data_IF_685085287477
#
_entry.id   IF_685085287477
#
_cell.length_a   1.000
_cell.length_b   1.000
_cell.length_c   1.000
_cell.angle_alpha   90.00
_cell.angle_beta   90.00
_cell.angle_gamma   90.00
#
_symmetry.space_group_name_H-M   'P 1'
#
loop_
_entity.id
_entity.type
_entity.pdbx_description
1 polymer ?
#
# COMPACT_ATOMS: atom_id res chain seq x y z
N UNK A 1 -26.13 15.04 -17.91
CA UNK A 1 -24.79 15.64 -16.94
C UNK A 1 -24.70 14.32 -15.97
N UNK A 2 -25.45 13.49 -14.82
CA UNK A 2 -25.75 13.14 -14.03
C UNK A 2 -25.11 11.83 -13.95
N UNK A 3 -25.13 11.04 -15.16
CA UNK A 3 -25.02 9.78 -15.30
C UNK A 3 -23.46 9.49 -15.54
N UNK A 4 -22.80 10.21 -16.38
CA UNK A 4 -20.99 9.97 -16.06
C UNK A 4 -20.71 10.23 -15.16
N UNK A 5 -20.74 11.55 -14.27
CA UNK A 5 -19.51 11.63 -13.48
C UNK A 5 -19.90 10.71 -12.01
N UNK A 6 -21.00 10.19 -12.07
CA UNK A 6 -21.71 9.04 -10.93
C UNK A 6 -20.58 7.94 -11.75
N UNK A 7 -20.54 7.75 -12.66
CA UNK A 7 -19.49 6.32 -13.93
C UNK A 7 -17.93 6.48 -13.05
N UNK A 8 -17.76 7.93 -13.35
CA UNK A 8 -16.18 8.34 -13.07
C UNK A 8 -15.66 8.32 -11.75
N UNK A 9 -16.95 9.28 -11.31
CA UNK A 9 -16.60 8.87 -9.33
C UNK A 9 -16.50 8.17 -8.77
N UNK A 10 -17.62 7.40 -9.08
CA UNK A 10 -17.99 6.32 -8.11
C UNK A 10 -16.63 5.55 -7.52
N UNK A 11 -15.87 4.59 -8.77
CA UNK A 11 -14.36 4.06 -8.98
C UNK A 11 -13.76 4.48 -7.21
N UNK A 12 -13.50 5.53 -7.56
CA UNK A 12 -12.23 6.28 -6.28
C UNK A 12 -13.15 6.70 -4.82
N UNK A 13 -14.22 6.73 -5.11
CA UNK A 13 -15.02 6.79 -3.69
C UNK A 13 -15.42 5.41 -3.07
N UNK A 14 -15.11 4.54 -4.11
CA UNK A 14 -15.39 3.22 -3.40
C UNK A 14 -13.88 2.67 -2.68
N UNK A 15 -12.66 2.84 -3.44
CA UNK A 15 -11.65 2.81 -2.99
C UNK A 15 -11.07 3.33 -2.08
N UNK A 16 -11.66 4.96 -1.59
CA UNK A 16 -11.42 5.21 -0.49
C UNK A 16 -11.79 4.96 0.73
N UNK A 17 -13.56 4.44 0.80
CA UNK A 17 -14.25 4.22 1.64
C UNK A 17 -13.51 2.45 1.81
N UNK A 18 -13.19 1.53 1.22
CA UNK A 18 -13.00 0.44 1.25
C UNK A 18 -11.78 0.73 2.21
N UNK A 19 -10.64 1.37 2.01
CA UNK A 19 -9.43 1.86 2.56
C UNK A 19 -9.51 2.40 3.94
N UNK A 20 -10.69 3.11 4.09
CA UNK A 20 -11.02 3.58 5.40
C UNK A 20 -11.31 2.27 6.66
N UNK A 21 -12.61 2.00 5.15
CA UNK A 21 -13.10 0.34 6.24
C UNK A 21 -11.96 -0.29 6.83
N UNK A 22 -10.98 -0.86 5.89
CA UNK A 22 -10.09 -1.72 5.86
C UNK A 22 -9.32 -1.00 7.50
N UNK A 23 -9.11 0.16 7.51
CA UNK A 23 -7.78 0.91 8.33
C UNK A 23 -8.66 0.99 9.78
N UNK A 24 -9.85 1.04 9.48
CA UNK A 24 -11.10 1.16 10.67
C UNK A 24 -10.78 -0.44 11.56
N UNK A 25 -10.66 -1.49 10.94
CA UNK A 25 -10.85 -2.88 11.16
C UNK A 25 -9.80 -3.04 11.90
N UNK A 26 -8.43 -2.89 11.25
CA UNK A 26 -7.31 -3.14 11.68
C UNK A 26 -6.78 -2.13 13.07
N UNK A 27 -8.02 -0.81 13.34
CA UNK A 27 -8.08 -0.15 14.70
C UNK A 27 -8.28 -1.08 15.55
N UNK A 28 -9.57 -1.49 15.36
CA UNK A 28 -10.16 -2.52 15.93
C UNK A 28 -9.27 -3.43 16.97
N UNK A 29 -9.29 -4.56 15.88
CA UNK A 29 -8.60 -5.59 16.04
C UNK A 29 -7.38 -5.31 16.47
N UNK A 30 -6.41 -4.47 16.87
CA UNK A 30 -5.64 -4.04 17.13
C UNK A 30 -5.82 -4.00 19.04
N UNK A 31 -7.17 -3.50 19.26
CA UNK A 31 -7.83 -2.88 20.24
C UNK A 31 -8.53 -4.23 21.20
N UNK A 32 -8.68 -5.70 20.13
CA UNK A 32 -8.92 -6.82 20.72
C UNK A 32 -7.97 -7.46 21.54
N UNK A 33 -6.74 -7.00 21.79
CA UNK A 33 -5.89 -7.44 22.90
C UNK A 33 -4.16 -6.72 22.53
N UNK A 34 -4.05 -5.90 24.24
CA UNK A 34 -2.53 -5.21 24.10
C UNK A 34 -1.80 -5.95 24.23
N UNK A 35 -1.84 -7.60 24.82
CA UNK A 35 -0.55 -8.23 25.18
C UNK A 35 0.34 -8.56 24.04
N UNK A 36 1.44 -8.06 24.61
CA UNK A 36 2.96 -8.26 23.74
C UNK A 36 3.45 -9.18 23.89
N UNK A 37 3.49 -9.95 22.55
CA UNK A 37 3.78 -11.04 22.14
C UNK A 37 5.77 -11.07 22.39
N UNK A 38 6.23 -9.58 22.00
CA UNK A 38 7.82 -9.92 21.77
C UNK A 38 8.17 -8.92 22.49
N UNK A 39 9.36 -8.36 22.64
CA UNK A 39 9.83 -7.28 22.88
C UNK A 39 9.46 -5.90 21.94
N UNK A 40 9.52 -4.76 22.17
CA UNK A 40 9.36 -3.67 21.57
C UNK A 40 10.61 -3.09 20.80
N UNK A 41 11.13 -3.14 19.53
CA UNK A 41 12.32 -2.31 19.27
C UNK A 41 12.00 -1.33 18.07
N UNK A 42 12.92 -0.67 17.80
CA UNK A 42 13.21 0.96 16.83
C UNK A 42 13.05 -0.01 15.38
N UNK A 43 12.03 0.31 14.90
CA UNK A 43 12.09 -0.30 13.04
C UNK A 43 12.13 0.84 12.31
N UNK A 44 13.08 1.25 11.67
CA UNK A 44 12.95 2.48 10.28
C UNK A 44 12.43 3.72 10.91
N UNK A 45 12.97 4.26 12.07
CA UNK A 45 12.41 5.11 12.92
C UNK A 45 11.39 5.00 13.61
N UNK A 46 10.29 4.13 13.51
CA UNK A 46 9.72 3.73 14.69
C UNK A 46 9.35 2.96 15.34
N UNK A 47 8.86 2.43 16.74
CA UNK A 47 8.67 1.69 17.55
C UNK A 47 8.08 0.65 17.21
N UNK A 48 7.82 -0.61 17.40
CA UNK A 48 7.51 -1.95 16.91
C UNK A 48 6.69 -2.36 18.39
N UNK A 49 5.32 -2.90 18.13
CA UNK A 49 4.42 -2.76 18.75
C UNK A 49 3.79 -4.77 18.78
N UNK A 50 4.53 -5.36 18.96
CA UNK A 50 4.34 -7.22 18.69
C UNK A 50 3.05 -6.98 19.31
N UNK A 51 2.33 -7.30 19.28
CA UNK A 51 0.65 -7.60 19.93
C UNK A 51 -0.28 -8.80 19.43
N UNK A 52 -0.82 -9.76 20.48
CA UNK A 52 -1.59 -10.21 19.63
C UNK A 52 -2.99 -9.55 18.64
N UNK A 53 -3.27 -8.76 19.23
CA UNK A 53 -4.64 -7.76 18.22
C UNK A 53 -4.06 -7.65 16.98
N UNK A 54 -2.70 -7.24 16.72
CA UNK A 54 -1.80 -6.99 15.34
C UNK A 54 -1.52 -7.95 14.65
N UNK A 55 -1.19 -9.71 15.47
CA UNK A 55 -0.73 -10.27 14.53
C UNK A 55 -2.02 -11.05 14.41
N UNK A 56 -2.84 -11.20 14.54
CA UNK A 56 -4.86 -11.70 14.24
C UNK A 56 -5.24 -10.72 12.99
N UNK A 57 -5.19 -9.90 12.92
CA UNK A 57 -5.19 -8.53 12.02
C UNK A 57 -4.43 -8.87 10.51
N UNK A 58 -3.24 -9.55 11.07
CA UNK A 58 -1.94 -9.56 9.88
C UNK A 58 -2.63 -10.97 9.50
N UNK A 59 -2.76 -11.86 10.10
CA UNK A 59 -3.31 -12.84 9.79
C UNK A 59 -4.54 -13.27 8.79
N UNK A 60 -5.51 -12.49 9.26
CA UNK A 60 -7.37 -12.55 8.64
C UNK A 60 -7.11 -11.42 7.88
N UNK A 61 -6.31 -10.22 7.83
CA UNK A 61 -6.39 -9.71 6.02
C UNK A 61 -5.24 -10.10 5.43
N UNK A 62 -4.88 -11.12 5.68
CA UNK A 62 -3.72 -12.14 4.51
C UNK A 62 -4.31 -12.88 4.13
N UNK A 63 -5.33 -13.65 4.77
CA UNK A 63 -6.57 -14.74 4.02
C UNK A 63 -7.20 -14.26 3.33
N UNK A 64 -8.11 -13.33 3.89
CA UNK A 64 -8.90 -12.72 3.18
C UNK A 64 -8.57 -11.57 2.14
N UNK A 65 -7.63 -11.21 1.55
CA UNK A 65 -6.47 -10.94 0.72
C UNK A 65 -6.31 -11.77 -0.24
N UNK A 66 -5.68 -13.05 -0.40
CA UNK A 66 -6.13 -14.44 -1.31
C UNK A 66 -7.06 -14.76 -1.22
N UNK A 67 -8.27 -14.28 -0.65
CA UNK A 67 -9.64 -14.74 -1.19
C UNK A 67 -10.37 -14.15 -1.50
N UNK A 68 -10.25 -12.78 -1.47
CA UNK A 68 -10.69 -11.86 -2.11
C UNK A 68 -9.89 -11.87 -3.46
N UNK A 69 -8.74 -11.95 -3.97
CA UNK A 69 -7.79 -11.94 -4.89
C UNK A 69 -8.63 -13.17 -6.07
N UNK A 70 -8.64 -14.37 -5.28
CA UNK A 70 -8.99 -15.69 -5.80
C UNK A 70 -10.35 -15.52 -6.50
N UNK A 71 -11.69 -14.88 -5.88
CA UNK A 71 -12.90 -14.57 -6.06
C UNK A 71 -12.88 -13.95 -7.50
N UNK A 72 -12.14 -12.52 -7.37
CA UNK A 72 -12.17 -11.68 -8.18
C UNK A 72 -11.33 -12.39 -9.65
N UNK A 73 -10.72 -12.97 -9.39
CA UNK A 73 -9.81 -13.83 -11.07
C UNK A 73 -10.87 -15.09 -11.37
N UNK A 74 -11.50 -15.46 -10.45
CA UNK A 74 -12.93 -16.37 -10.90
C UNK A 74 -14.00 -15.32 -11.31
N UNK A 75 -13.96 -14.74 -10.97
CA UNK A 75 -15.29 -13.74 -11.29
C UNK A 75 -15.08 -13.37 -12.89
N UNK A 76 -13.95 -12.68 -13.00
CA UNK A 76 -13.10 -11.92 -14.26
C UNK A 76 -13.37 -13.39 -15.56
N UNK A 77 -13.08 -14.98 -14.88
CA UNK A 77 -13.24 -15.73 -15.78
C UNK A 77 -14.51 -15.77 -16.82
N UNK A 78 -15.98 -15.73 -15.90
CA UNK A 78 -17.39 -15.74 -15.78
C UNK A 78 -18.19 -14.52 -16.41
N UNK A 79 -17.30 -13.58 -16.35
CA UNK A 79 -17.79 -12.74 -16.54
C UNK A 79 -17.93 -11.48 -17.51
N UNK A 80 -17.53 -10.28 -18.13
CA UNK A 80 -16.80 -9.80 -19.08
C UNK A 80 -15.61 -9.11 -18.35
N UNK A 81 -14.18 -8.46 -18.57
CA UNK A 81 -13.16 -7.51 -18.22
C UNK A 81 -14.21 -6.47 -17.88
N UNK A 82 -15.01 -5.86 -17.65
CA UNK A 82 -15.79 -4.59 -16.85
C UNK A 82 -16.32 -4.82 -15.48
N UNK A 83 -16.67 -6.25 -14.97
CA UNK A 83 -17.02 -6.80 -13.73
C UNK A 83 -16.72 -5.78 -13.02
N UNK A 84 -17.88 -4.52 -12.39
CA UNK A 84 -17.53 -3.75 -10.98
C UNK A 84 -17.02 -5.03 -9.47
N UNK A 85 -17.51 -6.53 -9.50
CA UNK A 85 -17.73 -7.20 -8.56
C UNK A 85 -16.22 -6.89 -8.46
N UNK A 86 -15.64 -8.20 -9.61
CA UNK A 86 -14.13 -8.44 -9.81
C UNK A 86 -13.23 -6.78 -9.84
N UNK A 87 -13.50 -6.07 -9.85
CA UNK A 87 -12.62 -5.17 -9.94
C UNK A 87 -12.69 -4.56 -8.30
N UNK A 88 -14.14 -4.70 -7.42
CA UNK A 88 -14.05 -4.39 -5.97
C UNK A 88 -13.26 -5.36 -5.21
N UNK A 89 -13.43 -6.43 -5.40
CA UNK A 89 -12.71 -7.50 -4.59
C UNK A 89 -11.24 -7.28 -4.66
N UNK A 90 -10.57 -6.98 -6.27
CA UNK A 90 -9.27 -6.96 -6.42
C UNK A 90 -8.81 -6.00 -5.72
N UNK A 91 -9.19 -4.82 -5.66
CA UNK A 91 -9.11 -4.02 -4.68
C UNK A 91 -8.69 -3.87 -3.23
N UNK A 92 -10.00 -4.32 -2.84
CA UNK A 92 -10.39 -4.54 -1.08
C UNK A 92 -9.36 -5.57 -1.11
N UNK A 93 -8.60 -6.83 -1.98
CA UNK A 93 -7.61 -7.58 -1.79
C UNK A 93 -6.45 -6.95 -1.64
N UNK A 94 -5.92 -6.14 -2.39
CA UNK A 94 -4.11 -5.51 -2.60
C UNK A 94 -4.30 -4.46 -1.46
N UNK A 95 -5.75 -4.07 -0.95
CA UNK A 95 -5.53 -2.84 0.14
C UNK A 95 -5.30 -3.52 1.48
N UNK A 96 -5.77 -5.06 1.43
CA UNK A 96 -5.93 -5.94 2.51
C UNK A 96 -4.31 -6.25 2.61
N UNK A 97 -3.83 -6.67 1.44
CA UNK A 97 -2.78 -7.31 1.59
C UNK A 97 -1.54 -5.84 2.01
N UNK A 98 -1.81 -5.03 1.56
CA UNK A 98 -0.69 -3.71 1.82
C UNK A 98 -0.76 -3.36 3.78
N UNK A 99 -2.33 -3.56 3.80
CA UNK A 99 -2.35 -3.56 6.18
C UNK A 99 -1.64 -4.75 5.49
N UNK A 100 -1.61 -6.09 6.19
CA UNK A 100 -0.78 -7.04 6.71
C UNK A 100 0.24 -6.81 6.23
N UNK A 101 1.27 -6.74 5.24
CA UNK A 101 2.58 -6.70 4.80
C UNK A 101 3.03 -5.41 4.93
N UNK A 102 2.46 -4.21 4.89
CA UNK A 102 2.94 -2.66 5.43
C UNK A 102 2.42 -2.40 6.12
N UNK A 103 1.57 -2.63 6.90
CA UNK A 103 1.42 -2.06 8.45
C UNK A 103 1.64 -2.93 9.51
N UNK A 104 1.18 -3.97 9.58
CA UNK A 104 1.22 -5.12 10.51
C UNK A 104 2.68 -6.17 10.40
N UNK A 105 3.28 -6.58 9.32
CA UNK A 105 4.16 -7.33 9.44
C UNK A 105 5.29 -7.25 10.15
N UNK A 106 6.07 -6.28 9.93
CA UNK A 106 7.27 -5.22 10.58
C UNK A 106 7.44 -5.10 11.92
N UNK A 107 5.98 -5.22 12.54
CA UNK A 107 6.13 -5.44 13.68
C UNK A 107 6.44 -6.49 14.72
N UNK A 108 6.32 -7.58 13.95
CA UNK A 108 6.80 -8.71 14.53
C UNK A 108 8.66 -9.29 13.68
N UNK A 109 8.73 -10.37 14.54
CA UNK A 109 10.39 -10.35 14.51
C UNK A 109 10.60 -12.29 14.75
N UNK A 110 11.65 -12.68 14.47
CA UNK A 110 12.05 -14.28 14.82
C UNK A 110 13.91 -13.90 16.34
N UNK A 111 13.78 -14.30 16.79
CA UNK A 111 14.82 -14.53 17.57
C UNK A 111 16.04 -15.11 16.81
N UNK A 112 17.15 -14.41 17.21
CA UNK A 112 18.32 -14.98 16.47
C UNK A 112 19.52 -15.28 17.24
N UNK A 113 20.24 -16.24 17.12
CA UNK A 113 21.92 -15.72 18.09
C UNK A 113 23.05 -15.44 16.77
N UNK A 114 23.25 -14.43 17.34
CA UNK A 114 24.64 -13.93 16.93
C UNK A 114 25.46 -15.11 15.97
N UNK A 115 26.70 -14.31 15.72
CA UNK A 115 28.02 -15.46 15.55
C UNK A 115 28.89 -15.39 16.32
N UNK A 116 28.76 -14.23 17.36
CA UNK A 116 29.33 -14.06 18.52
C UNK A 116 28.52 -14.85 20.17
N UNK A 117 27.49 -15.46 19.53
CA UNK A 117 26.62 -16.56 20.66
C UNK A 117 25.79 -15.67 21.18
N UNK A 118 25.47 -14.18 20.97
CA UNK A 118 24.43 -13.17 21.33
C UNK A 118 22.89 -13.52 20.73
N UNK A 119 22.43 -13.95 22.03
CA UNK A 119 20.67 -13.71 21.58
C UNK A 119 20.57 -12.03 20.93
N UNK A 120 19.91 -12.06 20.01
CA UNK A 120 19.26 -11.07 19.24
C UNK A 120 18.14 -11.39 18.46
N UNK A 121 17.14 -10.21 18.90
CA UNK A 121 15.48 -10.57 18.10
C UNK A 121 16.07 -9.49 16.94
N UNK A 122 15.14 -9.44 16.10
CA UNK A 122 15.42 -9.18 14.42
C UNK A 122 13.92 -9.12 14.14
N UNK A 123 13.30 -7.94 13.66
CA UNK A 123 11.87 -7.40 13.33
C UNK A 123 12.03 -8.17 11.67
N UNK A 124 11.14 -8.47 10.67
CA UNK A 124 11.00 -8.45 9.96
C UNK A 124 11.00 -7.03 9.11
N UNK A 125 11.49 -7.07 7.68
CA UNK A 125 12.20 -5.68 6.87
C UNK A 125 10.75 -4.76 6.78
N UNK A 126 10.08 -3.69 6.89
CA UNK A 126 9.42 -2.59 6.74
C UNK A 126 9.60 -2.35 5.51
N UNK A 127 8.81 -2.61 4.47
CA UNK A 127 8.67 -2.50 3.04
C UNK A 127 8.58 -1.27 3.12
N UNK A 128 7.99 -0.81 2.89
CA UNK A 128 7.32 0.67 3.20
C UNK A 128 8.92 1.76 3.07
N UNK A 129 9.96 1.10 4.02
CA UNK A 129 10.94 2.01 3.81
C UNK A 129 12.19 1.67 2.92
N UNK A 130 13.29 2.32 2.94
CA UNK A 130 14.06 2.09 1.89
C UNK A 130 14.68 0.42 1.49
N UNK A 131 14.41 -0.29 3.13
CA UNK A 131 14.30 -1.81 2.62
C UNK A 131 13.63 -2.53 1.55
N UNK A 132 12.73 -2.26 1.62
CA UNK A 132 11.53 -2.71 0.10
C UNK A 132 12.32 -2.13 -1.19
N UNK A 133 12.88 -1.01 -1.43
CA UNK A 133 12.62 -0.43 -2.49
C UNK A 133 13.37 -1.40 -3.71
N UNK A 134 13.56 -2.50 -4.00
CA UNK A 134 14.43 -3.53 -4.22
C UNK A 134 12.93 -4.60 -4.83
N UNK A 135 12.27 -5.13 -3.67
CA UNK A 135 11.31 -5.62 -3.52
C UNK A 135 10.12 -5.01 -4.49
N UNK A 136 9.89 -3.78 -4.19
CA UNK A 136 9.13 -2.99 -5.13
C UNK A 136 9.33 -2.99 -6.60
N UNK A 137 10.67 -2.65 -7.14
CA UNK A 137 10.99 -2.52 -7.91
C UNK A 137 10.60 -4.01 -8.65
N UNK A 138 11.04 -5.18 -8.26
CA UNK A 138 10.56 -6.47 -8.93
C UNK A 138 9.18 -6.64 -8.97
N UNK A 139 8.31 -6.84 -8.14
CA UNK A 139 6.76 -6.57 -8.40
C UNK A 139 6.55 -5.46 -9.09
N UNK A 140 6.89 -4.11 -9.16
CA UNK A 140 6.30 -3.71 -10.16
C UNK A 140 6.73 -4.30 -11.58
N UNK A 141 7.73 -5.02 -12.04
CA UNK A 141 7.94 -5.52 -13.40
C UNK A 141 7.22 -6.62 -13.39
N UNK A 142 6.70 -7.20 -12.07
CA UNK A 142 5.73 -8.39 -12.40
C UNK A 142 4.43 -8.27 -12.52
N UNK A 143 4.28 -6.47 -12.28
CA UNK A 143 2.68 -6.03 -12.68
C UNK A 143 3.03 -6.22 -14.16
N UNK A 144 3.85 -5.51 -14.36
CA UNK A 144 3.85 -4.77 -15.94
C UNK A 144 3.75 -6.10 -16.95
N UNK A 145 4.39 -7.13 -16.46
CA UNK A 145 4.74 -8.71 -17.27
C UNK A 145 3.03 -8.79 -17.67
N UNK A 146 2.22 -8.88 -16.27
CA UNK A 146 0.81 -9.21 -15.84
C UNK A 146 -0.12 -8.18 -16.69
N UNK A 147 0.39 -7.36 -16.81
CA UNK A 147 -0.76 -6.00 -17.69
C UNK A 147 -0.66 -7.07 -19.18
N UNK A 148 0.36 -7.30 -19.79
CA UNK A 148 0.62 -7.77 -20.84
C UNK A 148 0.00 -9.33 -21.22
N UNK A 149 -0.51 -10.07 -19.95
CA UNK A 149 -1.11 -11.05 -20.17
C UNK A 149 -2.54 -10.87 -20.07
N UNK A 150 -3.17 -9.58 -19.56
CA UNK A 150 -4.58 -9.12 -19.63
C UNK A 150 -5.18 -9.69 -18.36
N UNK A 151 -4.65 -10.06 -17.83
CA UNK A 151 -5.49 -10.38 -15.81
C UNK A 151 -5.63 -9.02 -15.33
N UNK A 152 -6.70 -7.94 -15.51
CA UNK A 152 -7.15 -7.54 -15.15
C UNK A 152 -7.40 -7.25 -13.62
N UNK A 153 -8.16 -8.48 -12.87
CA UNK A 153 -8.19 -8.85 -11.33
C UNK A 153 -6.69 -8.56 -10.53
N UNK A 154 -5.99 -9.23 -11.37
CA UNK A 154 -3.93 -9.36 -10.63
C UNK A 154 -3.47 -7.78 -10.68
N UNK A 155 -3.76 -7.64 -12.02
CA UNK A 155 -3.15 -5.92 -12.26
C UNK A 155 -3.66 -4.75 -11.47
N UNK A 156 -4.73 -5.00 -11.00
CA UNK A 156 -5.19 -4.16 -10.05
C UNK A 156 -4.91 -4.28 -8.60
N UNK A 157 -5.18 -5.56 -8.51
CA UNK A 157 -4.88 -6.07 -6.55
C UNK A 157 -3.77 -5.82 -6.74
N UNK A 158 -2.37 -6.07 -7.59
CA UNK A 158 -0.79 -5.14 -7.23
C UNK A 158 -1.53 -3.63 -7.50
N UNK A 159 -1.36 -3.20 -8.06
CA UNK A 159 -1.38 -2.00 -8.31
C UNK A 159 -2.12 -1.38 -7.26
N UNK A 160 -3.15 -1.84 -6.51
CA UNK A 160 -3.34 -0.82 -5.10
C UNK A 160 -2.76 -1.11 -4.25
N UNK A 161 -2.01 -2.73 -4.08
CA UNK A 161 -0.80 -2.75 -3.25
C UNK A 161 0.47 -1.90 -3.42
N UNK A 162 0.80 -1.75 -3.79
CA UNK A 162 1.99 -1.29 -5.04
C UNK A 162 1.53 0.50 -4.51
N UNK A 163 0.74 0.67 -4.95
CA UNK A 163 0.01 2.56 -5.05
C UNK A 163 0.36 2.70 -3.74
N UNK A 164 -0.35 2.24 -2.68
CA UNK A 164 -0.40 2.73 -0.66
C UNK A 164 0.95 2.90 -0.41
N UNK A 165 2.02 1.55 -0.95
CA UNK A 165 3.13 1.59 -0.71
C UNK A 165 3.82 2.86 -1.38
N UNK A 166 3.69 2.68 -2.65
CA UNK A 166 4.63 4.06 -3.29
C UNK A 166 4.72 5.59 -2.61
N UNK A 167 3.49 6.36 -1.92
CA UNK A 167 3.37 6.92 -1.28
C UNK A 167 4.58 7.07 -0.10
N UNK A 168 4.91 5.77 0.79
CA UNK A 168 5.59 5.94 1.50
C UNK A 168 6.85 5.70 1.18
N UNK A 169 7.72 4.93 0.23
CA UNK A 169 8.95 5.34 -0.82
C UNK A 169 8.88 6.38 -1.30
N UNK A 170 8.18 7.01 -2.24
CA UNK A 170 8.60 8.36 -2.64
C UNK A 170 8.63 9.73 -1.47
N UNK A 171 8.68 9.40 -0.25
CA UNK A 171 9.08 10.19 0.51
C UNK A 171 10.22 9.55 1.92
N UNK A 172 10.10 8.62 2.09
CA UNK A 172 10.76 7.82 3.24
C UNK A 172 12.56 7.74 2.98
N UNK A 173 12.23 7.32 1.20
CA UNK A 173 13.36 5.91 0.51
C UNK A 173 13.89 7.31 -0.08
N UNK A 174 13.62 8.42 -0.62
CA UNK A 174 14.13 9.34 -1.46
C UNK A 174 15.05 10.41 -0.81
N UNK A 175 14.65 10.61 0.48
CA UNK A 175 15.02 11.70 1.28
C UNK A 175 16.60 11.05 1.69
N UNK A 176 16.98 9.89 1.59
CA UNK A 176 18.75 9.71 1.92
C UNK A 176 19.29 10.10 0.93
N UNK A 177 18.69 9.77 -0.23
CA UNK A 177 19.45 10.20 -1.88
C UNK A 177 19.65 10.85 -2.04
N UNK A 178 18.40 12.09 -1.49
CA UNK A 178 18.57 13.32 -1.97
C UNK A 178 19.88 13.73 -1.36
N UNK A 179 20.15 13.59 -0.11
CA UNK A 179 20.96 14.11 0.73
C UNK A 179 22.48 13.91 0.56
N UNK A 180 22.64 12.56 -0.07
CA UNK A 180 24.01 12.47 -0.40
C UNK A 180 24.10 13.01 -1.80
N UNK A 181 23.19 13.28 -2.82
CA UNK A 181 23.09 14.52 -3.68
C UNK A 181 23.37 15.91 -3.08
N UNK A 182 23.67 16.05 -2.15
CA UNK A 182 23.96 17.80 -1.55
C UNK A 182 22.33 18.36 -0.97
N UNK A 183 21.37 17.49 -1.47
CA UNK A 183 20.36 18.24 -1.27
C UNK A 183 20.49 18.99 0.25
N UNK A 184 20.28 20.68 0.65
CA UNK A 184 20.14 21.16 1.47
C UNK A 184 18.63 21.04 2.34
N UNK A 185 17.19 20.93 1.78
CA UNK A 185 16.38 21.16 2.25
C UNK A 185 16.13 20.13 3.55
N UNK A 186 15.30 20.31 4.56
CA UNK A 186 15.63 19.21 5.69
C UNK A 186 13.76 17.96 5.51
N UNK A 187 14.11 17.27 5.92
CA UNK A 187 13.49 16.20 5.71
C UNK A 187 11.60 16.41 5.58
N UNK A 188 11.12 17.44 6.03
CA UNK A 188 9.82 18.14 6.33
C UNK A 188 9.76 18.38 4.64
N UNK A 189 10.50 19.49 4.85
CA UNK A 189 10.22 20.55 3.21
C UNK A 189 10.75 19.44 1.88
N UNK A 190 11.45 18.26 2.13
CA UNK A 190 11.55 17.17 1.58
C UNK A 190 10.33 16.33 1.24
N UNK A 191 9.35 16.24 2.16
CA UNK A 191 8.57 15.00 2.23
C UNK A 191 7.17 16.20 1.21
N UNK A 192 6.89 17.12 1.68
CA UNK A 192 5.94 18.14 1.21
C UNK A 192 6.73 18.71 -0.05
N UNK A 193 8.14 18.60 -0.90
CA UNK A 193 7.51 18.73 -2.59
C UNK A 193 7.58 17.51 -3.12
N UNK A 194 8.72 16.76 -2.42
CA UNK A 194 8.24 14.96 -3.10
C UNK A 194 6.94 14.85 -2.91
N UNK A 195 5.97 15.19 -1.83
CA UNK A 195 4.59 14.75 -2.18
C UNK A 195 3.84 15.13 -3.00
N UNK A 196 3.88 16.61 -3.19
CA UNK A 196 3.45 17.24 -4.39
C UNK A 196 3.59 17.41 -5.63
N UNK A 197 5.05 16.92 -5.97
CA UNK A 197 6.05 16.51 -7.31
C UNK A 197 4.93 15.38 -7.78
N UNK A 198 4.74 14.38 -6.71
CA UNK A 198 4.39 13.18 -6.95
C UNK A 198 3.12 13.11 -7.40
N UNK A 199 2.12 13.85 -6.60
CA UNK A 199 0.94 13.96 -6.54
C UNK A 199 1.07 14.73 -7.49
N UNK A 200 0.92 15.64 -8.36
CA UNK A 200 0.63 16.13 -9.66
C UNK A 200 1.09 15.42 -11.08
N UNK A 201 2.23 14.77 -10.81
CA UNK A 201 2.57 13.58 -12.14
C UNK A 201 1.42 12.84 -12.11
N UNK A 202 1.26 12.41 -11.01
CA UNK A 202 0.07 10.90 -11.04
C UNK A 202 -1.45 11.26 -10.81
N UNK A 203 -1.52 12.56 -10.64
CA UNK A 203 -2.94 13.02 -10.99
C UNK A 203 -3.03 13.06 -12.95
N UNK A 204 -2.24 13.78 -12.97
CA UNK A 204 -2.10 14.08 -14.58
C UNK A 204 -1.75 12.56 -15.07
N UNK A 205 -1.18 11.69 -15.20
CA UNK A 205 -1.27 10.40 -15.53
C UNK A 205 -3.06 9.79 -15.04
N UNK A 206 -3.19 9.84 -14.19
CA UNK A 206 -4.68 9.25 -13.46
C UNK A 206 -5.80 10.00 -14.19
N UNK A 207 -5.84 10.98 -14.40
CA UNK A 207 -6.59 11.72 -15.36
C UNK A 207 -6.99 11.33 -16.56
N UNK A 208 -5.80 11.07 -17.19
CA UNK A 208 -5.01 10.65 -18.62
C UNK A 208 -5.83 9.00 -19.15
N UNK A 209 -5.95 8.17 -17.78
CA UNK A 209 -5.83 6.64 -18.46
C UNK A 209 -7.18 6.79 -17.73
N UNK A 210 -8.11 7.81 -17.44
CA UNK A 210 -9.66 7.74 -17.32
C UNK A 210 -10.09 8.15 -19.00
N UNK A 211 -9.83 8.53 -19.52
CA UNK A 211 -9.83 8.84 -20.89
C UNK A 211 -9.87 8.25 -21.77
N UNK A 212 -9.10 6.71 -21.40
CA UNK A 212 -8.90 5.59 -21.96
C UNK A 212 -9.88 4.10 -21.43
N UNK A 213 -9.89 3.24 -22.05
CA UNK A 213 -10.28 2.04 -21.65
C UNK A 213 -9.64 0.91 -19.99
N UNK A 214 -8.54 2.06 -20.08
CA UNK A 214 -8.00 1.90 -18.31
C UNK A 214 -8.83 2.56 -16.98
N UNK A 215 -9.79 3.44 -17.32
CA UNK A 215 -10.40 4.03 -16.41
C UNK A 215 -10.39 3.50 -14.76
N UNK A 216 -10.37 2.49 -14.67
CA UNK A 216 -10.07 1.35 -13.10
C UNK A 216 -8.67 1.76 -12.98
N UNK A 217 -7.43 1.67 -13.73
CA UNK A 217 -6.66 2.06 -13.51
C UNK A 217 -6.14 3.29 -12.93
N UNK A 218 -6.77 4.17 -13.30
CA UNK A 218 -6.84 5.94 -13.47
C UNK A 218 -7.31 5.83 -12.10
N UNK A 219 -8.24 5.46 -11.63
CA UNK A 219 -8.50 5.47 -10.13
C UNK A 219 -7.46 5.15 -9.31
N UNK A 220 -7.08 4.29 -9.14
CA UNK A 220 -6.05 3.90 -8.64
C UNK A 220 -5.09 4.87 -8.40
N UNK A 221 -4.48 5.28 -9.79
CA UNK A 221 -3.82 5.91 -9.73
C UNK A 221 -3.73 7.27 -9.32
N UNK A 222 -5.24 7.71 -9.36
CA UNK A 222 -5.18 9.05 -8.89
C UNK A 222 -6.04 8.76 -6.99
N UNK A 223 -6.22 7.91 -6.75
CA UNK A 223 -6.09 7.67 -5.29
C UNK A 223 -4.99 7.64 -4.80
N UNK A 224 -3.45 6.82 -5.42
CA UNK A 224 -2.29 7.46 -4.62
C UNK A 224 -1.98 8.57 -4.92
N UNK A 225 -2.25 9.72 -5.95
CA UNK A 225 -1.91 10.92 -6.33
C UNK A 225 -2.78 11.31 -4.96
N UNK A 226 -3.65 11.52 -4.78
CA UNK A 226 -4.68 11.84 -3.36
C UNK A 226 -3.99 11.79 -1.96
N UNK A 227 -3.60 10.11 -1.65
CA UNK A 227 -2.83 9.70 -0.95
C UNK A 227 -1.36 10.67 -0.92
N UNK A 228 -0.46 10.69 -1.90
CA UNK A 228 0.77 11.26 -1.52
C UNK A 228 0.40 12.22 -1.16
N UNK A 229 -0.56 13.38 -1.84
CA UNK A 229 -0.75 14.94 -1.50
C UNK A 229 -0.87 15.00 -0.17
N UNK A 230 -2.18 14.30 0.36
CA UNK A 230 -2.71 14.07 1.61
C UNK A 230 -1.57 13.99 2.77
N UNK A 231 -0.65 12.66 2.48
CA UNK A 231 0.78 11.94 3.19
C UNK A 231 1.75 13.34 3.42
N UNK A 232 1.99 13.77 2.03
CA UNK A 232 3.26 14.59 1.77
C UNK A 232 2.92 16.25 2.31
N UNK A 233 1.59 16.80 2.49
CA UNK A 233 1.67 18.25 2.66
C UNK A 233 0.79 18.18 4.29
N UNK A 234 -0.11 17.07 4.36
CA UNK A 234 -0.81 17.37 5.81
C UNK A 234 -0.20 16.63 6.78
N UNK A 235 0.19 15.38 6.79
CA UNK A 235 0.59 14.80 7.48
C UNK A 235 2.91 14.51 7.76
N UNK A 236 3.02 15.17 6.55
CA UNK A 236 4.32 15.67 6.67
C UNK A 236 5.08 16.37 7.41
N UNK A 237 4.00 16.75 8.78
CA UNK A 237 3.83 17.95 9.80
C UNK A 237 5.11 17.11 11.25
N UNK A 238 5.08 15.59 10.91
CA UNK A 238 5.47 14.84 11.84
C UNK A 238 7.35 14.84 11.78
#
# INVERSE_FOLDING_TARGET
>A
MNSTLKRDVMPFVWLVILTGVAMACLKVMKGVSTSRLQSSMWVAGEVSEPTLGRLMAGVVFLLLSVALLYNSMKIEKRESEESRLSWICSIAGGTLLWIAIGEVSWHFGIPVVSKEGVWKFVNFPRIESVQGVWLFLVMLMVNFLIIRRGSIALTMYLATFLGNWYGHLCMIATYPVARLLGCTLDMQTWNRAAGLVNSIILAIIGIWLMRKDTKYLGTVVLYVAAGTLLYGTILGKV
#
